data_IF_289462403315
#
_entry.id   IF_289462403315
#
_cell.length_a   1.000
_cell.length_b   1.000
_cell.length_c   1.000
_cell.angle_alpha   90.00
_cell.angle_beta   90.00
_cell.angle_gamma   90.00
#
_symmetry.space_group_name_H-M   'P 1'
#
loop_
_entity.id
_entity.type
_entity.pdbx_description
1 polymer ?
#
# COMPACT_ATOMS: atom_id res chain seq x y z
N UNK A 1 19.12 8.88 -15.54
CA UNK A 1 17.54 7.91 -15.50
C UNK A 1 17.19 7.86 -14.36
N UNK A 2 15.90 7.78 -13.99
CA UNK A 2 15.06 7.87 -12.53
C UNK A 2 15.21 5.94 -12.39
N UNK A 3 15.61 5.34 -11.16
CA UNK A 3 14.53 4.27 -11.04
C UNK A 3 13.64 4.10 -9.53
N UNK A 4 12.62 3.28 -10.11
CA UNK A 4 11.58 3.57 -8.77
C UNK A 4 12.73 2.32 -7.95
N UNK A 5 12.35 2.30 -6.58
CA UNK A 5 12.74 1.28 -5.73
C UNK A 5 11.41 0.42 -5.14
N UNK A 6 10.59 0.66 -6.00
CA UNK A 6 9.39 -0.17 -5.73
C UNK A 6 8.74 -0.42 -6.65
N UNK A 7 7.98 -1.95 -6.89
CA UNK A 7 7.41 -1.92 -8.64
C UNK A 7 6.23 -0.90 -8.69
N UNK A 8 5.44 -0.59 -7.73
CA UNK A 8 4.40 0.51 -8.11
C UNK A 8 4.83 1.73 -7.78
N UNK A 9 4.25 2.91 -7.96
CA UNK A 9 3.35 2.86 -9.09
C UNK A 9 3.86 3.23 -10.38
N UNK A 10 5.18 2.96 -10.71
CA UNK A 10 6.45 2.62 -11.97
C UNK A 10 7.07 1.55 -11.88
N UNK A 11 7.02 0.73 -13.14
CA UNK A 11 7.82 -0.10 -13.24
C UNK A 11 8.79 0.06 -13.99
N UNK A 12 9.95 -0.67 -14.03
CA UNK A 12 11.07 -0.46 -15.24
C UNK A 12 11.46 -1.81 -15.13
N UNK A 13 11.74 -2.32 -16.59
CA UNK A 13 12.54 -3.69 -16.71
C UNK A 13 13.38 -4.02 -16.05
N UNK A 14 14.09 -2.55 -16.22
CA UNK A 14 15.84 -2.89 -16.13
C UNK A 14 15.86 -3.15 -14.32
N UNK A 15 15.35 -3.32 -13.52
CA UNK A 15 15.63 -3.21 -12.20
C UNK A 15 14.49 -4.39 -11.63
N UNK A 16 15.50 -5.29 -10.80
CA UNK A 16 15.14 -6.32 -10.30
C UNK A 16 14.70 -5.92 -8.76
N UNK A 17 13.39 -6.63 -8.63
CA UNK A 17 12.49 -5.75 -7.35
C UNK A 17 12.18 -6.83 -6.50
N UNK A 18 12.16 -6.81 -4.91
CA UNK A 18 11.54 -7.87 -4.26
C UNK A 18 10.90 -7.05 -3.41
N UNK A 19 9.96 -7.53 -2.19
CA UNK A 19 8.84 -7.28 -1.60
C UNK A 19 9.02 -8.01 -0.77
N UNK A 20 8.78 -7.72 0.38
CA UNK A 20 8.44 -8.69 1.67
C UNK A 20 7.66 -7.95 3.14
N UNK A 21 6.44 -8.36 3.25
CA UNK A 21 5.42 -7.64 4.14
C UNK A 21 5.58 -8.21 5.33
N UNK A 22 5.84 -7.20 6.49
CA UNK A 22 6.20 -8.22 8.00
C UNK A 22 4.78 -7.67 9.06
N UNK A 23 5.33 -8.19 9.94
CA UNK A 23 3.75 -7.88 10.77
C UNK A 23 4.20 -6.27 11.56
N UNK A 24 5.65 -5.74 11.67
CA UNK A 24 6.56 -4.51 11.91
C UNK A 24 6.60 -3.31 10.76
N UNK A 25 6.34 -4.10 9.63
CA UNK A 25 6.73 -3.32 8.24
C UNK A 25 6.63 -3.98 7.17
N UNK A 26 7.38 -3.15 6.28
CA UNK A 26 7.56 -3.69 4.85
C UNK A 26 8.54 -3.15 4.51
N UNK A 27 9.43 -4.50 3.66
CA UNK A 27 10.95 -4.23 2.98
C UNK A 27 10.40 -4.10 1.49
N UNK A 28 11.31 -3.63 1.19
CA UNK A 28 11.54 -3.15 -0.36
C UNK A 28 12.46 -3.27 -0.69
N UNK A 29 13.21 -3.88 -2.28
CA UNK A 29 14.65 -4.20 -2.65
C UNK A 29 14.25 -3.67 -4.36
N UNK A 30 15.39 -3.05 -4.58
CA UNK A 30 15.58 -3.08 -5.94
C UNK A 30 17.13 -2.95 -6.75
N UNK A 31 17.56 -3.61 -7.58
CA UNK A 31 19.03 -3.73 -7.77
C UNK A 31 18.79 -3.31 -9.32
N UNK A 32 19.49 -2.27 -9.72
CA UNK A 32 19.83 -2.07 -10.92
C UNK A 32 21.30 -1.60 -11.36
N UNK A 33 22.12 -1.54 -12.38
CA UNK A 33 23.24 -1.25 -12.57
C UNK A 33 24.70 -0.79 -11.67
N UNK A 34 24.22 -1.97 -10.66
CA UNK A 34 25.81 -2.33 -9.85
C UNK A 34 25.30 -1.73 -8.78
N UNK A 35 23.79 -1.07 -8.48
CA UNK A 35 23.27 -0.39 -7.29
C UNK A 35 22.15 -1.50 -6.68
N UNK A 36 22.08 -1.87 -5.17
CA UNK A 36 21.40 -2.45 -4.36
C UNK A 36 20.65 -1.25 -3.14
N UNK A 37 19.64 -1.32 -3.86
CA UNK A 37 18.46 -0.06 -2.79
C UNK A 37 17.73 -0.97 -1.88
N UNK A 38 17.76 -1.18 -0.51
CA UNK A 38 16.74 -1.54 0.36
C UNK A 38 16.13 -0.43 1.17
N UNK A 39 14.41 -0.24 0.64
CA UNK A 39 13.35 0.85 1.76
C UNK A 39 12.80 -0.04 2.71
N UNK A 40 13.40 0.07 4.18
CA UNK A 40 12.35 -0.40 4.90
C UNK A 40 11.26 0.49 5.55
N UNK A 41 10.01 0.14 5.68
CA UNK A 41 8.89 0.99 6.37
C UNK A 41 8.01 0.56 7.63
N UNK A 42 8.12 1.08 8.76
CA UNK A 42 7.24 0.86 9.79
C UNK A 42 6.71 2.03 10.18
N UNK A 43 5.36 1.63 11.09
CA UNK A 43 4.57 2.78 11.83
C UNK A 43 4.51 2.34 13.36
N UNK A 44 5.69 3.14 14.13
CA UNK A 44 5.85 2.90 15.71
C UNK A 44 4.43 2.45 16.20
N UNK A 45 4.22 1.80 17.18
CA UNK A 45 2.93 1.29 17.82
C UNK A 45 2.31 2.46 18.97
N UNK A 46 3.45 3.85 19.25
CA UNK A 46 3.05 4.64 20.55
C UNK A 46 2.72 6.07 19.94
N UNK A 47 3.26 6.26 18.64
CA UNK A 47 3.30 7.44 18.14
C UNK A 47 2.13 7.32 16.70
N UNK A 48 1.75 8.52 16.35
CA UNK A 48 1.59 8.40 14.86
C UNK A 48 2.29 9.09 13.85
N UNK A 49 3.14 7.77 13.37
CA UNK A 49 4.06 8.45 12.84
C UNK A 49 4.49 7.02 12.04
N UNK A 50 5.34 7.45 11.04
CA UNK A 50 6.29 6.14 10.27
C UNK A 50 7.56 6.95 9.85
N UNK A 51 8.21 5.73 9.95
CA UNK A 51 9.58 5.63 9.44
C UNK A 51 9.86 5.11 8.53
N UNK A 52 10.84 5.51 7.41
CA UNK A 52 11.67 4.71 6.40
C UNK A 52 12.83 5.39 6.31
N UNK A 53 13.81 3.75 6.48
CA UNK A 53 14.81 4.12 6.31
C UNK A 53 15.43 3.14 4.79
N UNK A 54 15.81 4.59 4.20
CA UNK A 54 16.69 3.80 2.42
C UNK A 54 17.81 3.48 2.35
N UNK A 55 18.44 2.23 2.51
CA UNK A 55 19.57 1.85 2.18
C UNK A 55 20.24 1.43 0.96
N UNK A 56 21.57 2.37 0.46
CA UNK A 56 21.86 1.96 -0.95
C UNK A 56 23.43 1.67 -0.67
N UNK A 57 23.74 0.71 -1.57
CA UNK A 57 25.18 0.02 -1.67
C UNK A 57 24.96 0.12 -3.02
N UNK A 58 26.44 0.45 -3.68
CA UNK A 58 27.05 0.00 -5.04
C UNK A 58 28.26 -0.39 -5.21
N UNK A 59 28.29 -0.95 -5.96
CA UNK A 59 29.55 -2.11 -6.59
C UNK A 59 30.74 -0.76 -7.73
N UNK A 60 29.91 0.19 -7.95
CA UNK A 60 30.51 1.44 -8.32
C UNK A 60 30.76 2.83 -8.15
N UNK A 61 31.51 3.73 -8.51
CA UNK A 61 31.53 4.89 -7.68
C UNK A 61 29.62 5.41 -8.33
N UNK A 62 29.13 5.85 -7.43
CA UNK A 62 27.63 6.28 -8.17
C UNK A 62 27.26 8.18 -7.20
N UNK A 63 27.09 8.64 -8.82
CA UNK A 63 26.89 10.17 -8.41
C UNK A 63 25.22 10.68 -8.80
N UNK A 64 24.62 10.90 -8.40
CA UNK A 64 23.20 10.72 -8.03
C UNK A 64 22.41 11.61 -7.38
N UNK A 65 20.95 11.24 -7.47
CA UNK A 65 20.56 11.26 -5.63
C UNK A 65 19.36 10.60 -5.33
N UNK A 66 18.91 10.47 -4.21
CA UNK A 66 17.82 10.08 -3.89
C UNK A 66 16.61 10.67 -3.41
N UNK A 67 15.73 10.34 -4.49
CA UNK A 67 14.41 10.83 -4.47
C UNK A 67 13.25 10.60 -3.84
N UNK A 68 12.44 11.41 -2.69
CA UNK A 68 11.18 11.03 -2.14
C UNK A 68 10.18 12.16 -2.10
N UNK A 69 9.33 11.65 -3.11
CA UNK A 69 7.82 11.86 -3.06
C UNK A 69 6.54 12.07 -2.17
N UNK A 70 5.96 12.82 -1.97
CA UNK A 70 4.13 12.37 -1.31
C UNK A 70 3.53 13.67 -1.75
N UNK A 71 2.08 13.30 -1.93
CA UNK A 71 1.07 14.21 -1.70
C UNK A 71 0.42 14.53 -0.46
N UNK A 72 0.42 15.36 0.38
CA UNK A 72 -0.10 15.14 1.56
C UNK A 72 -1.81 15.36 1.24
N UNK A 73 -2.46 14.70 2.33
CA UNK A 73 -3.90 15.49 2.48
C UNK A 73 -4.30 15.99 3.55
N UNK A 74 -4.41 15.38 4.51
CA UNK A 74 -4.34 15.52 6.51
C UNK A 74 -5.98 15.94 6.27
N UNK A 75 -7.07 15.27 5.64
CA UNK A 75 -8.68 15.25 5.53
C UNK A 75 -9.09 14.25 5.80
N UNK A 76 -10.52 14.12 6.33
CA UNK A 76 -11.07 12.69 6.07
C UNK A 76 -11.25 11.99 4.49
N UNK A 77 -11.15 10.88 4.39
CA UNK A 77 -11.40 10.17 3.12
C UNK A 77 -11.72 10.54 2.49
N UNK A 78 -13.49 10.42 2.97
CA UNK A 78 -14.70 10.89 1.92
C UNK A 78 -14.19 12.46 1.66
N UNK A 79 -14.18 13.45 2.39
CA UNK A 79 -13.98 14.93 2.18
C UNK A 79 -13.01 14.59 1.21
N UNK A 80 -11.57 14.32 1.30
CA UNK A 80 -10.80 14.37 -0.30
C UNK A 80 -11.29 13.47 -1.32
N UNK A 81 -12.26 12.49 -1.13
CA UNK A 81 -12.71 11.34 -2.54
C UNK A 81 -13.50 12.43 -2.93
N UNK A 82 -14.23 13.15 -2.56
CA UNK A 82 -15.30 13.90 -2.92
C UNK A 82 -15.00 15.04 -3.71
N UNK A 83 -13.42 16.25 -3.14
CA UNK A 83 -13.19 17.21 -3.93
C UNK A 83 -11.76 17.70 -3.39
N UNK A 84 -11.14 16.72 -4.19
CA UNK A 84 -9.45 16.36 -3.93
C UNK A 84 -8.86 17.89 -3.79
N UNK A 85 -8.84 18.60 -5.18
CA UNK A 85 -8.39 19.85 -5.18
C UNK A 85 -8.62 21.11 -4.15
N UNK A 86 -10.07 21.72 -4.02
CA UNK A 86 -10.65 21.82 -2.88
C UNK A 86 -9.81 21.56 -1.66
N UNK A 87 -9.65 20.27 -1.36
CA UNK A 87 -9.21 19.57 -0.01
C UNK A 87 -7.71 20.31 0.25
N UNK A 88 -7.09 20.25 -0.87
CA UNK A 88 -5.72 20.76 -0.85
C UNK A 88 -5.79 21.97 -0.21
N UNK A 89 -6.20 22.92 -0.66
CA UNK A 89 -6.18 24.65 -0.46
C UNK A 89 -6.11 25.36 0.72
N UNK A 90 -6.54 24.16 2.09
CA UNK A 90 -6.56 24.41 3.60
C UNK A 90 -4.89 23.91 3.98
N UNK A 91 -3.95 23.45 3.22
CA UNK A 91 -2.88 22.91 3.52
C UNK A 91 -1.61 24.04 3.50
N UNK A 92 -0.97 24.10 4.43
CA UNK A 92 0.21 25.29 3.95
C UNK A 92 1.52 24.65 4.42
N UNK A 93 2.30 24.81 3.87
CA UNK A 93 3.78 24.55 4.39
C UNK A 93 4.84 25.48 4.82
N UNK A 94 6.23 25.01 5.88
CA UNK A 94 6.82 25.37 6.18
C UNK A 94 8.35 25.02 6.46
N UNK A 95 9.24 25.33 6.23
CA UNK A 95 10.52 24.82 6.55
C UNK A 95 11.26 24.54 7.72
N UNK A 96 11.09 23.69 8.27
CA UNK A 96 11.67 23.56 9.93
C UNK A 96 12.83 22.57 10.14
N UNK A 97 13.93 23.08 10.16
CA UNK A 97 15.44 22.20 10.85
C UNK A 97 15.48 21.47 9.12
N UNK A 98 15.64 20.44 9.58
CA UNK A 98 15.92 18.79 8.12
C UNK A 98 14.53 18.68 7.65
N UNK A 99 13.97 19.58 8.31
CA UNK A 99 12.09 19.38 7.19
C UNK A 99 11.54 20.22 6.93
N UNK A 100 10.13 19.78 6.96
CA UNK A 100 9.19 20.59 6.38
C UNK A 100 7.68 19.95 7.22
N UNK A 101 7.38 20.82 7.94
CA UNK A 101 5.92 21.43 8.51
C UNK A 101 4.69 21.78 7.87
N UNK A 102 3.77 20.65 8.01
CA UNK A 102 2.85 20.73 6.78
C UNK A 102 1.36 20.84 7.85
N UNK A 103 0.74 21.86 7.98
CA UNK A 103 -0.26 22.13 8.82
C UNK A 103 -1.69 22.48 7.56
N UNK A 104 -2.83 21.47 8.35
CA UNK A 104 -3.78 22.35 7.64
C UNK A 104 -4.75 23.26 8.37
N UNK A 105 -5.37 24.31 7.64
CA UNK A 105 -5.81 25.17 8.55
C UNK A 105 -7.10 24.41 8.39
N UNK A 106 -8.01 24.96 9.87
CA UNK A 106 -9.21 24.68 10.91
C UNK A 106 -10.49 25.05 9.64
N UNK A 107 -11.11 24.34 9.00
CA UNK A 107 -12.58 24.49 8.67
C UNK A 107 -13.71 25.37 9.52
N UNK A 108 -13.62 24.48 10.80
CA UNK A 108 -14.41 25.21 11.78
C UNK A 108 -13.53 24.54 13.07
N UNK A 109 -14.01 26.07 13.97
CA UNK A 109 -13.91 24.93 15.76
C UNK A 109 -11.95 25.02 15.98
N UNK A 110 -12.07 23.93 16.12
CA UNK A 110 -10.90 23.24 17.25
C UNK A 110 -9.58 22.51 16.81
N UNK A 111 -9.85 21.94 15.38
CA UNK A 111 -8.95 20.88 14.92
C UNK A 111 -7.91 21.66 13.94
N UNK A 112 -6.77 21.39 15.14
CA UNK A 112 -5.58 21.82 14.36
C UNK A 112 -4.59 20.40 14.57
N UNK A 113 -4.31 20.27 12.84
CA UNK A 113 -3.56 18.69 12.42
C UNK A 113 -2.35 19.51 12.23
N UNK A 114 -1.08 19.33 12.57
CA UNK A 114 0.02 19.12 11.77
C UNK A 114 0.98 18.04 11.08
N UNK A 115 1.48 18.11 10.20
CA UNK A 115 2.57 16.66 10.35
C UNK A 115 3.74 17.72 9.90
N UNK A 116 4.63 16.73 10.41
CA UNK A 116 6.20 16.90 10.18
C UNK A 116 7.14 16.06 9.59
N UNK A 117 8.17 16.32 8.47
CA UNK A 117 8.81 15.56 7.56
C UNK A 117 9.53 15.98 8.19
N UNK A 118 10.67 15.07 8.61
CA UNK A 118 12.13 14.62 8.54
C UNK A 118 12.74 13.65 7.77
N UNK A 119 13.81 14.61 7.45
CA UNK A 119 15.11 13.54 6.57
C UNK A 119 16.75 13.68 7.42
N UNK A 120 17.19 12.63 7.24
CA UNK A 120 18.27 12.78 8.58
C UNK A 120 19.76 12.96 8.05
N UNK A 121 19.23 13.02 6.24
CA UNK A 121 20.83 14.22 5.21
C UNK A 121 20.92 15.74 5.53
N UNK A 122 21.63 16.14 5.98
CA UNK A 122 21.92 17.46 6.34
C UNK A 122 22.15 18.56 4.86
N UNK A 123 22.55 17.90 3.81
CA UNK A 123 22.28 17.99 2.25
C UNK A 123 21.15 17.99 1.85
N UNK A 124 19.70 17.55 2.22
CA UNK A 124 18.85 17.34 1.61
C UNK A 124 18.50 18.65 0.77
N UNK A 125 17.09 18.86 -0.06
CA UNK A 125 16.86 19.98 -0.23
C UNK A 125 15.08 19.41 -1.08
N UNK A 126 14.33 20.51 -0.12
CA UNK A 126 12.78 20.40 -0.21
C UNK A 126 11.83 21.58 -1.16
N UNK A 127 11.29 20.84 -1.94
CA UNK A 127 10.33 21.63 -3.03
C UNK A 127 8.44 21.26 -2.66
N UNK A 128 7.84 21.96 -2.23
CA UNK A 128 6.31 21.87 -1.54
C UNK A 128 5.78 22.22 -2.60
N UNK A 129 5.91 22.79 -3.77
CA UNK A 129 4.69 23.37 -4.71
C UNK A 129 4.75 22.10 -5.86
N UNK A 130 3.55 20.99 -5.95
CA UNK A 130 3.57 20.58 -7.27
C UNK A 130 3.51 20.76 -8.50
N UNK A 131 3.55 22.03 -8.71
CA UNK A 131 3.81 22.60 -10.78
C UNK A 131 5.39 23.30 -10.58
N UNK A 132 5.56 23.71 -9.38
CA UNK A 132 7.61 23.62 -9.26
C UNK A 132 8.01 22.33 -9.70
N UNK A 133 7.87 21.25 -8.84
CA UNK A 133 8.27 20.37 -8.90
C UNK A 133 8.08 19.63 -10.13
N UNK A 134 6.84 19.28 -10.39
CA UNK A 134 6.09 18.36 -11.19
C UNK A 134 5.52 19.01 -12.70
N UNK A 135 5.34 20.10 -13.09
CA UNK A 135 4.66 20.86 -13.52
C UNK A 135 3.31 20.87 -13.76
N UNK A 136 2.64 21.34 -15.02
CA UNK A 136 1.22 20.94 -15.38
C UNK A 136 0.73 19.72 -15.64
N UNK A 137 1.77 18.82 -15.73
CA UNK A 137 1.91 17.19 -16.21
C UNK A 137 1.31 16.28 -14.97
N UNK A 138 0.95 15.15 -15.08
CA UNK A 138 0.63 14.14 -14.05
C UNK A 138 1.52 13.54 -13.76
N UNK A 139 1.50 12.73 -12.39
CA UNK A 139 2.49 11.93 -11.20
C UNK A 139 3.58 11.73 -12.12
N UNK A 140 3.81 10.97 -13.37
CA UNK A 140 4.45 10.01 -14.05
C UNK A 140 5.86 11.31 -14.47
N UNK A 141 5.50 12.68 -14.63
CA UNK A 141 6.48 13.73 -14.85
C UNK A 141 7.47 13.53 -13.32
N UNK A 142 7.33 12.89 -12.23
CA UNK A 142 8.55 12.54 -11.40
C UNK A 142 9.76 11.73 -11.99
N UNK A 143 9.08 10.89 -13.12
CA UNK A 143 10.36 10.21 -13.66
C UNK A 143 11.41 10.81 -14.81
N UNK A 144 11.28 12.02 -14.95
CA UNK A 144 11.78 13.17 -15.67
C UNK A 144 11.50 14.56 -15.33
N UNK A 145 12.41 14.27 -13.31
CA UNK A 145 12.62 15.82 -12.85
C UNK A 145 14.01 16.55 -13.07
N UNK A 146 13.67 17.63 -13.51
CA UNK A 146 14.32 18.70 -14.13
C UNK A 146 15.72 19.07 -13.18
N UNK A 147 17.11 18.98 -13.33
CA UNK A 147 18.07 18.87 -12.53
C UNK A 147 18.43 19.83 -11.72
N UNK A 148 17.87 20.93 -11.87
CA UNK A 148 17.89 22.12 -10.71
C UNK A 148 16.45 22.41 -10.74
N UNK A 149 15.66 22.00 -9.75
CA UNK A 149 14.22 22.75 -9.11
C UNK A 149 15.32 23.63 -7.82
N UNK A 150 14.49 24.91 -7.67
CA UNK A 150 15.33 25.59 -6.84
C UNK A 150 13.84 25.35 -5.55
N UNK A 151 14.96 25.02 -4.14
CA UNK A 151 14.46 24.80 -2.67
C UNK A 151 13.39 25.63 -2.78
N UNK A 152 12.70 25.00 -2.64
CA UNK A 152 11.22 26.16 -2.22
C UNK A 152 10.44 25.26 -0.56
N UNK A 153 10.56 25.79 0.49
CA UNK A 153 9.63 24.97 1.56
C UNK A 153 8.87 26.20 1.88
N UNK A 154 7.75 26.43 1.81
CA UNK A 154 6.74 27.56 2.63
C UNK A 154 5.82 28.12 1.61
N UNK A 155 4.22 28.67 2.18
CA UNK A 155 3.65 28.62 1.76
C UNK A 155 2.32 28.58 1.99
N UNK A 156 1.22 28.85 1.43
CA UNK A 156 -0.18 28.72 0.49
C UNK A 156 0.36 28.06 -0.68
N UNK A 157 0.41 26.94 -1.14
CA UNK A 157 0.45 26.44 -2.85
C UNK A 157 -1.33 26.12 -2.62
N UNK A 158 -1.46 26.06 -3.76
CA UNK A 158 -2.95 25.84 -4.35
C UNK A 158 -3.04 23.76 -4.62
N UNK A 159 -1.59 23.74 -5.10
CA UNK A 159 -1.68 22.13 -4.67
C UNK A 159 -0.30 21.58 -4.26
N UNK A 160 -0.08 21.69 -2.78
CA UNK A 160 0.74 20.92 -2.36
C UNK A 160 1.59 19.90 -2.13
N UNK A 161 2.87 19.58 -2.52
CA UNK A 161 3.15 18.33 -2.38
C UNK A 161 4.71 18.48 -1.56
N UNK A 162 5.39 17.54 -1.05
CA UNK A 162 7.04 17.19 -0.71
C UNK A 162 7.74 16.20 -1.42
N UNK A 163 8.69 17.13 -2.30
CA UNK A 163 9.65 16.80 -3.02
C UNK A 163 10.78 16.66 -2.11
N UNK A 164 11.68 15.86 -1.83
CA UNK A 164 12.88 15.59 -1.36
C UNK A 164 13.79 15.04 -2.11
N UNK A 165 14.76 15.50 -1.85
CA UNK A 165 16.22 15.19 -3.29
C UNK A 165 17.23 15.25 -1.74
N UNK A 166 18.37 14.36 -2.45
CA UNK A 166 19.01 13.77 -1.33
C UNK A 166 20.02 13.42 -1.61
N UNK A 167 21.86 14.53 -2.58
CA UNK A 167 22.24 14.47 -3.05
C UNK A 167 23.35 13.01 -2.96
N UNK A 168 23.79 12.02 -3.85
CA UNK A 168 24.55 10.94 -3.45
C UNK A 168 26.01 10.98 -4.29
N UNK A 169 26.76 10.82 -3.92
CA UNK A 169 28.20 10.81 -4.28
C UNK A 169 28.85 9.58 -3.58
N UNK A 170 28.70 8.36 -3.41
CA UNK A 170 29.39 7.50 -3.11
C UNK A 170 30.74 6.55 -4.18
N UNK A 171 31.01 5.93 -3.23
CA UNK A 171 32.37 5.38 -3.91
C UNK A 171 31.98 4.01 -3.75
N UNK A 172 32.96 3.22 -4.94
CA UNK A 172 32.55 1.51 -5.14
C UNK A 172 32.83 0.96 -3.39
N UNK A 173 31.72 -0.16 -3.66
CA UNK A 173 31.61 -0.54 -2.00
C UNK A 173 30.95 0.01 -1.21
N UNK A 174 30.76 1.46 -1.05
CA UNK A 174 30.17 2.30 -0.30
C UNK A 174 28.85 1.83 -0.05
N UNK A 175 28.06 2.54 1.31
CA UNK A 175 26.92 1.77 1.81
C UNK A 175 26.24 3.22 2.52
N UNK A 176 25.19 3.87 2.39
CA UNK A 176 24.75 4.86 2.87
C UNK A 176 23.31 4.69 3.39
N UNK A 177 22.85 4.98 4.19
CA UNK A 177 21.49 5.35 4.66
C UNK A 177 21.46 6.55 5.29
N UNK A 178 19.55 6.80 4.56
CA UNK A 178 19.11 7.81 4.74
C UNK A 178 17.57 7.61 5.25
N UNK A 179 17.68 8.39 6.43
CA UNK A 179 16.17 8.22 7.09
C UNK A 179 14.89 9.05 6.80
N UNK A 180 13.46 9.34 6.93
CA UNK A 180 12.75 9.74 7.09
C UNK A 180 11.78 9.53 8.11
N UNK A 181 11.30 10.40 8.61
CA UNK A 181 9.76 10.16 9.24
C UNK A 181 8.78 11.22 9.26
N UNK A 182 7.65 10.74 8.99
CA UNK A 182 6.34 12.11 9.31
C UNK A 182 5.91 11.47 10.23
N UNK A 183 5.14 12.42 11.24
CA UNK A 183 4.39 12.01 12.52
C UNK A 183 3.12 13.43 12.22
N UNK A 184 2.04 12.74 12.79
CA UNK A 184 1.29 14.16 12.77
C UNK A 184 0.49 14.33 14.59
N UNK A 185 0.51 15.56 14.92
CA UNK A 185 -0.05 15.42 15.85
C UNK A 185 -0.49 16.98 16.19
N UNK A 186 -1.56 17.34 17.10
CA UNK A 186 -2.13 18.67 17.17
C UNK A 186 -1.92 20.00 17.61
N UNK A 187 -0.22 19.86 17.63
CA UNK A 187 1.03 20.84 18.04
C UNK A 187 1.91 21.06 16.63
N UNK A 188 2.70 21.61 16.30
CA UNK A 188 3.78 21.58 15.99
C UNK A 188 4.95 21.32 16.53
N UNK A 189 5.15 21.58 18.18
CA UNK A 189 5.99 20.73 18.88
C UNK A 189 5.83 19.81 18.93
N UNK A 190 4.44 19.11 18.99
CA UNK A 190 4.01 17.57 19.06
C UNK A 190 4.27 16.82 17.78
N UNK A 191 4.24 17.40 16.69
CA UNK A 191 4.59 16.71 15.68
C UNK A 191 6.00 16.97 15.36
N UNK A 192 7.08 17.42 15.48
CA UNK A 192 8.69 17.98 15.50
C UNK A 192 8.79 16.70 16.19
N UNK A 193 8.81 16.93 17.69
CA UNK A 193 9.35 16.24 18.44
C UNK A 193 8.99 14.73 18.20
N UNK A 194 7.87 13.98 17.69
CA UNK A 194 7.26 13.04 17.90
C UNK A 194 8.09 12.10 16.30
N UNK A 195 8.58 13.35 14.82
CA UNK A 195 8.85 13.07 14.16
C UNK A 195 10.63 12.71 14.54
N UNK A 196 10.97 13.30 15.21
CA UNK A 196 12.05 13.26 16.05
C UNK A 196 12.88 12.29 16.34
N UNK A 197 11.95 11.73 17.59
CA UNK A 197 12.13 10.66 18.26
C UNK A 197 11.75 9.39 17.42
N UNK A 198 11.37 9.22 16.41
CA UNK A 198 10.95 8.05 15.33
C UNK A 198 11.84 8.26 14.13
N UNK A 199 12.86 9.28 13.89
CA UNK A 199 13.79 9.60 13.07
C UNK A 199 15.12 8.82 13.63
N UNK A 200 15.33 8.97 15.02
CA UNK A 200 16.40 8.11 15.63
C UNK A 200 16.25 7.20 16.21
N UNK A 201 14.73 6.18 16.27
CA UNK A 201 14.59 5.25 16.46
C UNK A 201 15.37 3.81 15.97
N UNK A 202 15.85 2.97 16.31
CA UNK A 202 16.42 1.87 15.32
C UNK A 202 15.24 1.36 14.96
N UNK A 203 15.39 0.80 13.69
CA UNK A 203 14.25 -0.32 13.07
C UNK A 203 13.21 -1.14 13.66
N UNK A 204 14.26 -1.85 14.53
CA UNK A 204 13.80 -2.96 15.14
C UNK A 204 12.61 -2.44 16.62
N UNK A 205 13.17 -1.36 16.97
CA UNK A 205 12.47 -1.06 18.33
C UNK A 205 10.79 -0.04 17.57
N UNK A 206 10.63 0.03 16.31
CA UNK A 206 9.70 1.15 15.37
C UNK A 206 8.55 -0.63 15.62
N UNK A 207 8.72 -0.89 16.49
CA UNK A 207 7.63 -2.01 16.37
C UNK A 207 6.17 -1.60 16.40
N UNK A 208 5.94 -1.91 14.76
CA UNK A 208 4.07 -2.04 14.61
C UNK A 208 3.39 -2.72 15.41
N UNK A 209 2.29 -2.66 15.28
CA UNK A 209 1.66 -2.95 16.88
C UNK A 209 1.63 -5.05 16.46
N UNK A 210 2.12 -5.72 17.55
CA UNK A 210 1.83 -7.14 17.66
C UNK A 210 0.55 -7.28 16.86
N UNK A 211 0.52 -8.25 16.09
CA UNK A 211 -0.64 -8.99 15.60
C UNK A 211 -1.52 -9.44 16.75
N UNK A 212 -1.86 -8.88 17.62
CA UNK A 212 -2.86 -9.19 18.27
C UNK A 212 -4.20 -9.88 18.19
N UNK A 213 -4.43 -9.11 17.14
CA UNK A 213 -5.99 -9.70 16.83
C UNK A 213 -5.87 -10.79 15.79
N UNK A 214 -4.63 -11.22 14.93
CA UNK A 214 -4.88 -12.48 15.04
C UNK A 214 -4.77 -13.59 16.03
N UNK A 215 -4.48 -13.70 17.45
CA UNK A 215 -4.87 -14.58 18.19
C UNK A 215 -6.29 -14.93 18.10
N UNK A 216 -7.04 -13.91 18.09
CA UNK A 216 -8.56 -13.88 18.18
C UNK A 216 -9.64 -13.57 17.24
N UNK A 217 -8.77 -14.38 16.22
CA UNK A 217 -9.39 -14.98 14.92
C UNK A 217 -8.60 -16.56 14.70
N UNK A 218 -7.90 -17.30 15.53
CA UNK A 218 -6.98 -18.32 15.42
C UNK A 218 -6.31 -18.51 14.11
N UNK A 219 -5.77 -17.61 13.95
CA UNK A 219 -4.65 -17.64 12.38
C UNK A 219 -3.20 -18.56 13.86
N UNK A 220 -2.44 -18.82 13.17
CA UNK A 220 -1.13 -19.24 13.37
C UNK A 220 -0.22 -18.51 12.59
N UNK A 221 1.28 -18.46 13.36
CA UNK A 221 1.81 -17.71 12.53
C UNK A 221 2.16 -17.80 11.11
N UNK A 222 2.17 -18.94 10.54
CA UNK A 222 2.33 -19.14 9.16
C UNK A 222 0.90 -18.75 8.19
N UNK A 223 -0.32 -19.00 8.78
CA UNK A 223 -1.17 -18.21 8.22
C UNK A 223 -1.26 -16.83 8.20
N UNK A 224 -0.91 -16.28 8.98
CA UNK A 224 -0.56 -14.55 9.42
C UNK A 224 1.08 -13.98 8.38
N UNK A 225 1.71 -15.29 8.07
CA UNK A 225 2.66 -14.63 7.26
C UNK A 225 2.31 -14.78 5.67
N UNK A 226 1.19 -15.99 5.21
CA UNK A 226 0.20 -16.05 3.99
C UNK A 226 0.22 -15.25 3.98
N UNK A 227 -1.41 -14.49 4.87
CA UNK A 227 -1.83 -13.27 5.22
C UNK A 227 -0.93 -11.96 4.29
N UNK A 228 0.14 -11.90 4.94
CA UNK A 228 0.80 -11.20 4.33
C UNK A 228 1.49 -10.87 3.10
N UNK A 229 1.80 -11.89 2.89
CA UNK A 229 1.75 -12.36 1.01
C UNK A 229 0.49 -12.00 0.39
N UNK A 230 -0.38 -12.56 0.80
CA UNK A 230 -1.24 -11.67 0.08
C UNK A 230 -2.09 -10.53 -0.11
N UNK A 231 -1.47 -9.53 1.24
CA UNK A 231 -0.86 -8.27 0.92
C UNK A 231 -0.25 -7.59 -0.03
N UNK A 232 0.85 -8.02 0.15
CA UNK A 232 2.09 -7.79 -0.74
C UNK A 232 1.39 -7.85 -2.30
N UNK A 233 0.85 -9.14 -2.65
CA UNK A 233 0.19 -9.71 -4.06
C UNK A 233 -0.81 -8.46 -4.58
N UNK A 234 -1.72 -8.04 -3.30
CA UNK A 234 -2.79 -7.11 -4.12
C UNK A 234 -2.34 -5.42 -3.87
N UNK A 235 -1.22 -5.22 -3.62
CA UNK A 235 -0.61 -3.85 -3.58
C UNK A 235 0.36 -4.23 -4.55
N UNK A 236 1.48 -5.35 -4.73
CA UNK A 236 2.27 -5.13 -5.86
C UNK A 236 1.44 -5.94 -7.23
N UNK A 237 2.19 -5.91 -8.25
CA UNK A 237 1.90 -6.97 -9.73
C UNK A 237 3.29 -7.78 -9.03
N UNK A 238 2.49 -9.24 -8.90
CA UNK A 238 3.32 -10.37 -8.74
C UNK A 238 3.62 -11.34 -9.55
N UNK A 239 4.48 -12.27 -9.57
CA UNK A 239 4.64 -13.48 -10.77
C UNK A 239 3.10 -14.18 -11.28
N UNK A 240 2.47 -14.46 -9.56
CA UNK A 240 1.05 -15.33 -10.07
C UNK A 240 -0.42 -14.24 -10.47
N UNK A 241 0.00 -13.32 -10.71
CA UNK A 241 -0.71 -12.55 -11.53
C UNK A 241 -0.89 -13.09 -13.00
N UNK A 242 0.48 -13.04 -13.47
CA UNK A 242 1.08 -13.41 -14.57
C UNK A 242 0.52 -15.45 -15.18
N UNK A 243 0.29 -15.82 -14.22
CA UNK A 243 -0.61 -17.43 -14.35
C UNK A 243 -1.84 -17.62 -14.86
N UNK A 244 -2.54 -15.59 -14.50
CA UNK A 244 -4.14 -15.57 -14.97
C UNK A 244 -4.34 -14.76 -15.89
N UNK A 245 -3.06 -14.12 -16.32
CA UNK A 245 -2.87 -13.22 -17.84
C UNK A 245 -3.49 -13.81 -18.85
N UNK A 246 -4.07 -14.82 -19.17
CA UNK A 246 -5.11 -15.66 -20.46
C UNK A 246 -5.95 -14.77 -20.40
N UNK A 247 -6.50 -15.03 -18.81
CA UNK A 247 -7.91 -14.37 -18.65
C UNK A 247 -8.01 -12.93 -19.23
N UNK A 248 -7.11 -12.25 -18.91
CA UNK A 248 -6.89 -10.55 -18.61
C UNK A 248 -6.52 -10.31 -20.30
N UNK A 249 -6.03 -11.10 -21.13
CA UNK A 249 -6.26 -10.96 -22.68
C UNK A 249 -7.20 -11.21 -23.77
N UNK A 250 -8.07 -12.16 -22.73
CA UNK A 250 -9.17 -12.49 -23.83
C UNK A 250 -10.67 -11.89 -22.93
N UNK A 251 -10.17 -11.55 -21.70
CA UNK A 251 -11.69 -10.31 -21.18
C UNK A 251 -11.66 -9.70 -22.19
N UNK A 252 -13.23 -8.64 -22.86
CA UNK A 252 -13.77 -8.38 -23.61
C UNK A 252 -14.96 -7.39 -22.58
N UNK A 253 -15.08 -7.55 -21.70
CA UNK A 253 -16.01 -6.87 -20.81
C UNK A 253 -15.03 -5.91 -19.51
N UNK A 254 -16.09 -4.83 -20.01
CA UNK A 254 -15.72 -3.70 -18.73
C UNK A 254 -15.94 -3.82 -16.86
N UNK A 255 -15.86 -3.45 -16.27
CA UNK A 255 -15.82 -3.01 -14.66
C UNK A 255 -18.00 -3.36 -14.48
N UNK A 256 -18.43 -2.88 -15.44
CA UNK A 256 -19.98 -2.91 -15.57
C UNK A 256 -20.29 -4.68 -15.33
N UNK A 257 -19.28 -5.24 -15.89
CA UNK A 257 -19.47 -6.69 -16.17
C UNK A 257 -19.87 -7.48 -14.39
N UNK A 258 -19.25 -6.73 -13.28
CA UNK A 258 -19.06 -7.21 -12.11
C UNK A 258 -20.75 -6.68 -11.29
N UNK A 259 -20.88 -5.88 -11.98
CA UNK A 259 -22.24 -5.21 -11.08
C UNK A 259 -23.43 -6.32 -10.50
N UNK A 260 -23.73 -6.95 -11.37
CA UNK A 260 -24.59 -8.24 -11.90
C UNK A 260 -24.17 -8.77 -10.23
N UNK A 261 -23.18 -9.16 -9.62
CA UNK A 261 -22.49 -9.84 -8.62
C UNK A 261 -22.74 -9.05 -7.30
N UNK A 262 -23.42 -7.53 -7.40
CA UNK A 262 -22.40 -6.75 -6.18
C UNK A 262 -21.38 -6.13 -6.17
N UNK A 263 -20.90 -6.97 -7.07
CA UNK A 263 -19.27 -6.07 -6.84
C UNK A 263 -18.44 -4.58 -7.70
N UNK A 264 -18.32 -4.00 -7.09
CA UNK A 264 -18.38 -2.58 -7.61
C UNK A 264 -17.03 -2.56 -8.78
N UNK A 265 -16.04 -3.16 -8.27
CA UNK A 265 -14.75 -3.17 -8.85
C UNK A 265 -13.61 -2.29 -8.72
N UNK A 266 -13.98 -1.57 -7.62
CA UNK A 266 -13.01 -0.40 -7.03
C UNK A 266 -12.29 -0.51 -5.72
N UNK A 267 -11.95 -2.06 -5.62
CA UNK A 267 -11.40 -2.61 -5.02
C UNK A 267 -10.56 -3.68 -5.34
N UNK A 268 -9.64 -3.81 -4.88
CA UNK A 268 -8.66 -5.32 -5.40
C UNK A 268 -9.62 -6.63 -5.12
N UNK A 269 -9.12 -7.44 -5.55
CA UNK A 269 -10.14 -8.67 -5.42
C UNK A 269 -9.31 -9.88 -5.56
N UNK A 270 -9.37 -10.57 -4.54
CA UNK A 270 -9.05 -11.81 -4.50
C UNK A 270 -10.32 -12.97 -4.47
N UNK A 271 -9.96 -13.60 -5.98
CA UNK A 271 -10.41 -14.89 -5.98
C UNK A 271 -10.59 -16.10 -5.79
N UNK A 272 -11.17 -16.76 -4.95
CA UNK A 272 -10.85 -18.05 -4.39
C UNK A 272 -11.82 -19.45 -5.01
N UNK A 273 -11.48 -19.87 -5.55
CA UNK A 273 -11.92 -21.26 -6.44
C UNK A 273 -11.77 -22.17 -6.40
N UNK A 274 -13.10 -22.73 -5.39
CA UNK A 274 -13.80 -23.57 -4.29
C UNK A 274 -14.89 -24.59 -5.17
N UNK A 275 -13.38 -25.65 -5.41
CA UNK A 275 -14.31 -26.83 -5.95
C UNK A 275 -15.23 -28.25 -5.22
N UNK A 276 -15.92 -28.93 -5.93
CA UNK A 276 -16.69 -30.43 -4.78
C UNK A 276 -15.50 -30.41 -3.77
N UNK A 277 -14.38 -31.03 -3.94
CA UNK A 277 -14.07 -31.53 -3.09
C UNK A 277 -13.01 -30.69 -2.25
N UNK A 278 -13.02 -29.34 -1.98
CA UNK A 278 -12.05 -28.21 -1.69
C UNK A 278 -12.25 -28.78 -0.34
N UNK A 279 -11.79 -28.81 0.69
CA UNK A 279 -11.70 -28.85 2.16
C UNK A 279 -11.93 -27.83 3.05
N UNK A 280 -13.02 -27.83 3.90
CA UNK A 280 -13.27 -27.03 4.32
C UNK A 280 -12.38 -25.75 5.68
N UNK A 281 -11.34 -26.78 6.01
CA UNK A 281 -10.24 -25.94 6.38
C UNK A 281 -9.57 -25.10 5.56
N UNK A 282 -9.17 -25.55 4.61
CA UNK A 282 -8.73 -24.64 3.74
C UNK A 282 -9.59 -23.36 3.35
N UNK A 283 -10.51 -23.33 2.62
CA UNK A 283 -11.62 -22.04 3.37
C UNK A 283 -11.65 -21.11 4.15
N UNK A 284 -11.07 -21.95 5.44
CA UNK A 284 -11.27 -21.37 6.63
C UNK A 284 -10.11 -20.01 6.62
N UNK A 285 -9.21 -21.14 6.04
CA UNK A 285 -8.06 -20.15 6.01
C UNK A 285 -7.94 -19.13 5.41
N UNK A 286 -8.56 -19.21 4.26
CA UNK A 286 -8.81 -17.99 3.35
C UNK A 286 -9.49 -16.70 3.54
N UNK A 287 -10.97 -17.33 4.39
CA UNK A 287 -11.84 -16.20 4.91
C UNK A 287 -10.92 -15.90 6.21
N UNK A 288 -10.40 -16.66 7.23
CA UNK A 288 -9.82 -15.64 8.36
C UNK A 288 -8.39 -14.93 7.65
N UNK A 289 -7.75 -15.27 6.91
CA UNK A 289 -6.73 -14.03 6.31
C UNK A 289 -7.26 -12.86 5.75
N UNK A 290 -8.41 -13.29 4.80
CA UNK A 290 -9.03 -11.96 4.80
C UNK A 290 -9.79 -11.05 5.84
N UNK A 291 -10.41 -11.60 6.72
CA UNK A 291 -10.58 -10.98 8.04
C UNK A 291 -9.50 -10.62 8.71
N UNK A 292 -8.26 -10.99 8.86
CA UNK A 292 -7.08 -9.72 9.21
C UNK A 292 -6.93 -8.88 8.80
N UNK A 293 -6.50 -9.24 7.14
CA UNK A 293 -6.52 -7.79 6.37
C UNK A 293 -8.11 -6.68 6.84
N UNK A 294 -8.86 -6.80 6.24
CA UNK A 294 -9.94 -6.31 6.89
C UNK A 294 -9.80 -5.68 8.13
N UNK A 295 -9.43 -6.01 9.43
CA UNK A 295 -9.28 -5.64 10.71
C UNK A 295 -8.03 -4.78 11.08
N UNK A 296 -7.26 -5.16 10.18
CA UNK A 296 -5.75 -4.55 9.66
C UNK A 296 -6.02 -2.93 8.79
N UNK A 297 -7.73 -2.69 8.51
CA UNK A 297 -7.88 -1.42 7.56
C UNK A 297 -7.58 -1.88 6.21
N UNK A 298 -7.52 -3.08 5.46
CA UNK A 298 -6.73 -3.43 4.32
C UNK A 298 -8.31 -3.72 3.74
N UNK A 299 -9.04 -2.76 2.58
CA UNK A 299 -10.10 -3.06 2.28
C UNK A 299 -9.82 -3.96 0.62
N UNK A 300 -10.06 -5.00 0.74
CA UNK A 300 -10.05 -5.96 -0.93
C UNK A 300 -11.68 -6.54 -1.00
N UNK A 301 -12.23 -7.12 -1.89
CA UNK A 301 -13.23 -8.02 -2.31
C UNK A 301 -12.97 -9.38 -1.75
N UNK A 302 -13.26 -10.26 -1.35
CA UNK A 302 -12.62 -11.80 -0.91
C UNK A 302 -14.01 -12.65 -1.97
N UNK A 303 -14.02 -12.68 -3.17
CA UNK A 303 -15.03 -13.60 -3.63
C UNK A 303 -14.92 -15.07 -3.91
N UNK A 304 -15.63 -15.59 -2.69
CA UNK A 304 -15.60 -17.45 -3.21
C UNK A 304 -16.41 -17.84 -4.55
N UNK A 305 -15.90 -18.34 -5.44
CA UNK A 305 -16.46 -19.10 -6.62
C UNK A 305 -16.70 -20.26 -6.26
N UNK A 306 -18.31 -20.78 -6.22
CA UNK A 306 -17.96 -22.23 -6.03
C UNK A 306 -18.76 -23.25 -7.22
N UNK A 307 -18.32 -24.51 -7.31
CA UNK A 307 -18.13 -25.19 -8.43
C UNK A 307 -19.39 -26.22 -7.94
N UNK A 308 -20.24 -25.76 -6.80
CA UNK A 308 -20.77 -27.17 -6.20
C UNK A 308 -22.73 -26.46 -6.27
N UNK A 309 -22.82 -25.86 -7.08
CA UNK A 309 -24.21 -25.01 -7.74
C UNK A 309 -25.26 -26.28 -8.41
N UNK A 310 -24.78 -27.34 -8.95
CA UNK A 310 -25.58 -28.14 -9.58
C UNK A 310 -26.02 -29.83 -8.33
N UNK A 311 -25.38 -29.53 -7.07
CA UNK A 311 -25.67 -30.25 -5.51
C UNK A 311 -26.80 -29.25 -5.14
N UNK A 312 -27.98 -29.95 -4.73
CA UNK A 312 -29.06 -29.28 -4.04
C UNK A 312 -29.03 -28.71 -2.73
N UNK A 313 -27.41 -29.57 -1.87
CA UNK A 313 -26.89 -29.59 -0.53
C UNK A 313 -26.20 -28.33 -0.45
N UNK A 314 -25.80 -28.08 -1.39
CA UNK A 314 -24.33 -26.99 -1.86
C UNK A 314 -23.30 -27.31 -0.53
N UNK A 315 -22.73 -28.40 -0.24
CA UNK A 315 -22.31 -28.20 1.02
C UNK A 315 -20.85 -27.79 1.27
N UNK A 316 -20.21 -27.19 -0.19
CA UNK A 316 -19.46 -26.20 0.23
C UNK A 316 -19.43 -24.75 0.36
N UNK A 317 -20.50 -24.41 -0.59
CA UNK A 317 -20.72 -23.02 -0.27
C UNK A 317 -22.04 -23.05 1.47
N UNK A 318 -22.28 -24.31 1.92
CA UNK A 318 -22.47 -24.24 2.97
C UNK A 318 -22.06 -23.86 4.36
N UNK A 319 -21.00 -24.75 4.39
CA UNK A 319 -19.61 -24.80 4.85
C UNK A 319 -19.37 -23.84 4.99
N UNK A 320 -18.64 -22.51 4.07
CA UNK A 320 -17.96 -21.62 4.14
C UNK A 320 -18.92 -20.26 5.02
N UNK A 321 -20.39 -20.17 4.49
CA UNK A 321 -21.31 -19.45 5.46
C UNK A 321 -20.81 -19.78 6.87
N UNK A 322 -20.87 -21.08 7.08
CA UNK A 322 -21.30 -21.55 8.68
C UNK A 322 -19.63 -21.03 9.24
N UNK A 323 -18.57 -21.15 8.39
CA UNK A 323 -17.28 -20.52 8.49
C UNK A 323 -17.18 -19.16 8.99
N UNK A 324 -18.07 -18.44 8.27
CA UNK A 324 -17.72 -16.69 8.36
C UNK A 324 -18.96 -16.65 9.14
N UNK A 325 -19.89 -17.05 9.63
CA UNK A 325 -20.87 -16.81 10.80
C UNK A 325 -19.56 -17.37 12.13
N UNK A 326 -18.67 -18.90 12.37
CA UNK A 326 -18.12 -18.48 13.16
C UNK A 326 -17.29 -17.82 13.72
N UNK A 327 -16.87 -16.74 12.50
CA UNK A 327 -15.68 -15.75 12.47
C UNK A 327 -16.50 -14.28 12.88
N UNK A 328 -17.50 -14.14 13.12
CA UNK A 328 -18.91 -13.27 12.93
C UNK A 328 -18.41 -12.06 11.86
N UNK A 329 -18.61 -12.55 11.00
CA UNK A 329 -18.03 -12.25 9.51
C UNK A 329 -19.58 -12.10 8.67
N UNK A 330 -20.38 -11.94 9.61
CA UNK A 330 -22.03 -12.30 8.79
C UNK A 330 -22.73 -10.97 8.20
N UNK A 331 -22.03 -9.87 8.56
CA UNK A 331 -22.18 -8.25 7.95
C UNK A 331 -21.46 -7.87 6.94
N UNK A 332 -20.00 -9.03 6.80
CA UNK A 332 -19.49 -8.67 5.62
C UNK A 332 -19.57 -9.37 4.30
N UNK A 333 -20.60 -9.99 4.80
CA UNK A 333 -21.40 -10.78 3.41
C UNK A 333 -21.67 -10.01 2.56
N UNK A 334 -21.52 -9.72 0.70
CA UNK A 334 -22.00 -8.94 0.00
C UNK A 334 -22.22 -7.43 0.50
N UNK A 335 -21.01 -6.89 0.66
CA UNK A 335 -20.50 -5.73 0.94
C UNK A 335 -19.06 -5.27 0.24
N UNK A 336 -19.06 -4.23 0.16
CA UNK A 336 -17.69 -3.88 -0.32
C UNK A 336 -16.38 -3.56 0.39
N UNK A 337 -15.41 -4.52 0.00
CA UNK A 337 -14.54 -4.89 0.69
C UNK A 337 -14.87 -6.19 2.17
N UNK A 338 -15.68 -6.77 1.81
CA UNK A 338 -16.05 -7.98 2.37
C UNK A 338 -16.12 -8.88 1.37
N UNK A 339 -16.96 -9.93 1.70
CA UNK A 339 -16.96 -11.67 1.29
C UNK A 339 -18.14 -11.83 -0.13
N UNK A 340 -17.78 -11.95 -1.00
CA UNK A 340 -18.80 -12.74 -2.16
C UNK A 340 -19.18 -13.45 -1.94
N UNK A 341 -20.19 -14.52 -2.26
CA UNK A 341 -20.08 -15.33 -2.54
C UNK A 341 -21.29 -16.18 -3.75
N UNK A 342 -20.58 -16.96 -4.86
CA UNK A 342 -20.70 -17.06 -6.42
C UNK A 342 -20.90 -18.30 -6.86
N UNK A 343 -21.92 -18.54 -7.61
CA UNK A 343 -21.99 -19.94 -7.65
C UNK A 343 -21.24 -19.60 -9.73
N UNK A 344 -20.21 -19.85 -9.58
CA UNK A 344 -19.22 -19.83 -10.29
C UNK A 344 -18.12 -20.69 -11.06
N UNK A 345 -18.63 -21.67 -11.98
CA UNK A 345 -17.92 -22.78 -12.42
C UNK A 345 -16.65 -22.29 -13.16
N UNK A 346 -15.46 -22.83 -13.54
CA UNK A 346 -14.52 -22.66 -14.35
C UNK A 346 -14.64 -22.28 -16.11
N UNK A 347 -16.05 -23.46 -16.28
CA UNK A 347 -16.72 -23.76 -17.63
C UNK A 347 -17.51 -22.46 -18.00
N UNK A 348 -17.97 -21.06 -16.96
CA UNK A 348 -18.84 -20.50 -17.10
C UNK A 348 -18.32 -19.27 -17.44
N UNK A 349 -18.83 -18.51 -18.74
CA UNK A 349 -18.28 -17.26 -19.57
C UNK A 349 -18.00 -16.64 -18.59
N UNK A 350 -18.32 -16.06 -17.81
CA UNK A 350 -18.62 -14.79 -16.56
C UNK A 350 -16.83 -15.44 -15.75
N UNK A 351 -16.86 -16.59 -15.15
CA UNK A 351 -15.19 -17.15 -15.00
C UNK A 351 -14.69 -16.00 -15.25
N UNK A 352 -14.08 -16.25 -16.40
CA UNK A 352 -13.17 -15.39 -16.88
C UNK A 352 -12.80 -13.70 -16.69
N UNK A 353 -14.27 -12.99 -17.02
CA UNK A 353 -14.07 -11.85 -16.16
C UNK A 353 -14.00 -11.82 -14.90
N UNK A 354 -14.19 -12.82 -13.92
CA UNK A 354 -14.21 -12.71 -12.04
C UNK A 354 -12.64 -12.84 -12.35
N UNK A 355 -11.84 -13.77 -12.97
CA UNK A 355 -10.44 -14.33 -13.11
C UNK A 355 -9.56 -12.95 -13.73
N UNK A 356 -10.27 -12.58 -15.05
CA UNK A 356 -9.23 -11.37 -15.65
C UNK A 356 -9.04 -9.71 -13.98
N UNK A 357 -10.64 -9.39 -13.85
CA UNK A 357 -10.91 -9.04 -12.67
C UNK A 357 -10.17 -8.99 -11.28
N UNK A 358 -9.65 -10.06 -10.96
CA UNK A 358 -8.87 -10.55 -9.87
C UNK A 358 -7.28 -10.04 -10.14
N UNK A 359 -6.76 -9.37 -8.32
CA UNK A 359 -5.68 -9.19 -8.38
C UNK A 359 -5.12 -10.55 -8.04
N UNK A 360 -5.72 -10.95 -7.33
CA UNK A 360 -5.02 -12.85 -6.86
C UNK A 360 -6.33 -13.73 -7.04
N UNK A 361 -5.92 -14.42 -8.31
CA UNK A 361 -6.84 -16.09 -8.10
C UNK A 361 -5.94 -17.27 -7.87
N UNK A 362 -6.68 -17.57 -6.28
CA UNK A 362 -5.92 -18.82 -5.53
C UNK A 362 -7.00 -20.06 -6.23
N UNK A 363 -6.38 -20.82 -6.75
CA UNK A 363 -7.05 -22.24 -6.43
C UNK A 363 -6.73 -23.09 -5.31
N UNK A 364 -8.01 -22.78 -4.13
CA UNK A 364 -7.53 -23.68 -2.81
C UNK A 364 -7.63 -24.92 -2.50
N UNK A 365 -7.77 -25.94 -3.92
CA UNK A 365 -7.39 -27.44 -3.94
C UNK A 365 -6.05 -27.40 -4.48
N UNK A 366 -5.61 -26.37 -5.28
CA UNK A 366 -3.90 -26.82 -5.57
C UNK A 366 -3.11 -25.53 -4.88
N UNK A 367 -2.73 -26.16 -3.79
CA UNK A 367 -1.22 -26.09 -2.75
C UNK A 367 0.03 -25.77 -3.81
#
# INVERSE_FOLDING_TARGET
KMYPLAPAPFFDDGVIYGSEFEERGARLHASFEGVRAGVTACVPSRDKSELREVKIKTTSPLKGELVCYFEPVLSKSADYGSHPAFSKLFLETRAEGPGVIIHRRPRSGTENIYAAFLCSAENSFFNTSREKALGRGGFSNILNLPDRISPFAGGSELDPCLLVRVPLDMREGESRTIRFALAVAGSIDGAVSSAERTLNMPYRQASARPVGESRGIGLTSTEVAAALDLLRDITFLTPGRRDHARFILQNAAGQSGLWKYGISGDLPILAAVCGTETAPDAIARIIRQHRLLYLGGVRCDLVLLFSDGDDYRRPVRTASTDIIRSIGGENMIGISGGIHLLDLKPSDPDFSLMAACASVLIDVNGE
#
